data_IF_875839181409
#
_entry.id   IF_875839181409
#
_cell.length_a   1.000
_cell.length_b   1.000
_cell.length_c   1.000
_cell.angle_alpha   90.00
_cell.angle_beta   90.00
_cell.angle_gamma   90.00
#
_symmetry.space_group_name_H-M   'P 1'
#
loop_
_entity.id
_entity.type
_entity.pdbx_description
1 polymer ?
#
# COMPACT_ATOMS: atom_id res chain seq x y z
N UNK A 1 6.66 -17.41 -14.70
CA UNK A 1 7.80 -17.84 -15.76
C UNK A 1 9.25 -17.09 -14.82
N UNK A 2 8.79 -15.68 -15.10
CA UNK A 2 10.46 -14.71 -14.66
C UNK A 2 10.53 -15.20 -12.85
N UNK A 3 9.86 -15.28 -12.01
CA UNK A 3 9.92 -15.95 -10.75
C UNK A 3 10.29 -16.85 -10.69
N UNK A 4 9.84 -17.83 -11.33
CA UNK A 4 10.71 -19.60 -11.14
C UNK A 4 12.10 -19.50 -11.77
N UNK A 5 12.39 -18.69 -12.84
CA UNK A 5 14.08 -18.70 -12.92
C UNK A 5 14.92 -17.19 -12.03
N UNK A 6 14.26 -16.98 -11.87
CA UNK A 6 15.28 -15.97 -10.55
C UNK A 6 15.57 -17.24 -9.03
N UNK A 7 14.45 -17.92 -8.61
CA UNK A 7 14.74 -18.93 -8.17
C UNK A 7 15.69 -20.23 -8.29
N UNK A 8 15.60 -20.08 -9.15
CA UNK A 8 16.16 -21.37 -10.21
C UNK A 8 18.18 -21.14 -10.22
N UNK A 9 17.88 -19.24 -9.87
CA UNK A 9 19.23 -18.81 -9.84
C UNK A 9 20.05 -18.41 -8.62
N UNK A 10 18.99 -18.29 -7.89
CA UNK A 10 19.05 -18.08 -6.39
C UNK A 10 19.63 -19.14 -5.35
N UNK A 11 18.68 -20.45 -6.28
CA UNK A 11 19.32 -22.03 -5.80
C UNK A 11 20.74 -22.53 -5.95
N UNK A 12 21.31 -21.93 -6.76
CA UNK A 12 22.74 -21.57 -7.69
C UNK A 12 23.97 -21.22 -6.51
N UNK A 13 22.96 -20.53 -5.53
CA UNK A 13 23.74 -19.61 -4.95
C UNK A 13 24.14 -20.30 -3.16
N UNK A 14 25.56 -20.62 -2.90
CA UNK A 14 25.70 -21.64 -1.18
C UNK A 14 25.17 -20.83 -0.46
N UNK A 15 24.97 -19.67 -0.54
CA UNK A 15 24.53 -18.58 0.50
C UNK A 15 23.35 -19.17 0.73
N UNK A 16 22.26 -19.35 0.15
CA UNK A 16 21.14 -20.08 0.23
C UNK A 16 20.96 -21.24 1.18
N UNK A 17 20.70 -21.37 2.63
CA UNK A 17 20.64 -22.44 2.98
C UNK A 17 19.24 -22.39 4.33
N UNK A 18 19.03 -23.28 4.46
CA UNK A 18 17.71 -23.75 6.21
C UNK A 18 16.76 -23.19 5.41
N UNK A 19 15.66 -22.82 6.28
CA UNK A 19 14.26 -21.88 5.65
C UNK A 19 14.43 -21.22 4.74
N UNK A 20 14.86 -21.09 3.98
CA UNK A 20 14.99 -20.28 2.79
C UNK A 20 14.83 -20.54 1.54
N UNK A 21 15.69 -21.24 1.61
CA UNK A 21 16.22 -22.51 0.77
C UNK A 21 15.05 -23.11 0.70
N UNK A 22 14.28 -24.19 1.66
CA UNK A 22 13.25 -24.84 1.64
C UNK A 22 12.44 -24.15 1.02
N UNK A 23 11.57 -22.91 1.46
CA UNK A 23 10.72 -21.74 0.71
C UNK A 23 10.96 -21.15 -0.32
N UNK A 24 11.99 -21.36 -1.21
CA UNK A 24 12.42 -21.16 -2.31
C UNK A 24 12.23 -22.14 -3.71
N UNK A 25 12.71 -23.85 -2.78
CA UNK A 25 12.40 -24.89 -3.45
C UNK A 25 10.44 -25.63 -3.60
N UNK A 26 10.10 -24.86 -2.31
CA UNK A 26 8.44 -25.28 -2.18
C UNK A 26 8.12 -24.44 -2.66
N UNK A 27 8.08 -23.05 -3.61
CA UNK A 27 7.95 -22.35 -4.20
C UNK A 27 8.06 -23.12 -5.85
N UNK A 28 8.95 -23.62 -6.16
CA UNK A 28 9.26 -23.93 -7.47
C UNK A 28 8.77 -25.43 -7.50
N UNK A 29 8.23 -25.88 -6.87
CA UNK A 29 7.26 -27.41 -6.63
C UNK A 29 6.28 -26.52 -7.22
N UNK A 30 5.32 -25.83 -6.72
CA UNK A 30 3.68 -25.05 -7.04
C UNK A 30 4.29 -24.73 -8.37
N UNK A 31 5.10 -24.59 -9.05
CA UNK A 31 5.49 -23.82 -10.45
C UNK A 31 5.40 -24.43 -11.26
N UNK A 32 5.70 -26.20 -11.44
CA UNK A 32 6.23 -26.83 -12.26
C UNK A 32 5.31 -28.00 -12.17
N UNK A 33 4.79 -27.85 -13.74
CA UNK A 33 3.79 -29.26 -13.93
C UNK A 33 4.26 -30.47 -13.92
N UNK A 34 5.83 -30.63 -13.99
CA UNK A 34 6.40 -31.99 -14.69
C UNK A 34 6.32 -32.31 -12.82
N UNK A 35 5.74 -34.01 -12.59
CA UNK A 35 5.25 -34.36 -11.56
C UNK A 35 6.86 -35.11 -10.77
N UNK A 36 7.75 -35.19 -11.70
CA UNK A 36 9.09 -35.84 -11.33
C UNK A 36 10.08 -34.68 -10.78
N UNK A 37 10.22 -33.05 -11.61
CA UNK A 37 10.60 -32.12 -11.24
C UNK A 37 9.98 -31.67 -9.77
N UNK A 38 8.42 -31.69 -9.87
CA UNK A 38 7.91 -31.57 -8.51
C UNK A 38 8.19 -32.73 -6.99
N UNK A 39 8.24 -33.34 -7.68
CA UNK A 39 8.76 -34.66 -6.33
C UNK A 39 10.20 -34.14 -5.84
N UNK A 40 11.46 -34.01 -7.06
CA UNK A 40 12.44 -33.27 -6.51
C UNK A 40 12.91 -32.09 -5.55
N UNK A 41 11.90 -30.81 -6.03
CA UNK A 41 11.83 -29.73 -4.97
C UNK A 41 11.30 -29.95 -3.85
N UNK A 42 10.25 -30.73 -3.54
CA UNK A 42 9.90 -31.31 -2.20
C UNK A 42 10.85 -32.11 -1.78
N UNK A 43 11.74 -32.88 -1.91
CA UNK A 43 12.30 -33.64 -1.54
C UNK A 43 13.98 -32.89 -0.33
N UNK A 44 13.97 -31.97 -1.90
CA UNK A 44 15.30 -30.92 -1.31
C UNK A 44 14.87 -29.86 -0.30
N UNK A 45 13.31 -29.34 -0.66
CA UNK A 45 12.63 -28.39 0.44
C UNK A 45 12.56 -29.37 2.00
N UNK A 46 12.05 -30.30 2.11
CA UNK A 46 12.61 -31.02 3.02
C UNK A 46 13.68 -31.60 4.05
N UNK A 47 14.69 -31.50 2.97
CA UNK A 47 16.17 -31.88 3.39
C UNK A 47 16.89 -30.53 4.06
N UNK A 48 16.31 -29.24 3.23
CA UNK A 48 16.34 -27.92 3.39
C UNK A 48 16.08 -27.71 5.08
N UNK A 49 14.73 -28.19 5.34
CA UNK A 49 14.28 -27.75 6.98
C UNK A 49 13.43 -29.10 6.92
N UNK A 50 13.71 -29.75 7.72
CA UNK A 50 13.00 -31.18 8.15
C UNK A 50 11.71 -31.00 8.89
N UNK A 51 12.35 -30.08 10.13
CA UNK A 51 11.07 -29.85 11.12
C UNK A 51 9.88 -28.70 10.63
N UNK A 52 10.16 -28.56 9.63
CA UNK A 52 8.81 -27.18 9.48
C UNK A 52 7.70 -28.37 8.54
N UNK A 53 6.67 -28.03 9.31
CA UNK A 53 5.24 -28.84 9.67
C UNK A 53 4.57 -28.03 8.23
N UNK A 54 4.75 -27.06 7.60
CA UNK A 54 4.00 -27.10 6.06
C UNK A 54 4.60 -27.38 5.24
N UNK A 55 6.07 -27.62 5.09
CA UNK A 55 6.55 -28.22 3.87
C UNK A 55 5.76 -29.88 4.13
N UNK A 56 5.56 -30.76 5.07
CA UNK A 56 5.25 -31.75 5.14
C UNK A 56 4.07 -31.93 4.65
N UNK A 57 3.16 -31.28 5.39
CA UNK A 57 1.70 -31.30 4.84
C UNK A 57 1.49 -30.86 3.49
N UNK A 58 2.12 -30.26 3.33
CA UNK A 58 1.99 -29.95 1.27
C UNK A 58 2.70 -31.23 0.36
N UNK A 59 3.53 -31.96 1.05
CA UNK A 59 4.55 -33.09 0.49
C UNK A 59 2.96 -34.37 0.74
N UNK A 60 2.46 -34.50 1.62
CA UNK A 60 1.45 -35.54 1.98
C UNK A 60 0.02 -34.87 1.09
N UNK A 61 -0.24 -34.31 1.07
CA UNK A 61 -1.51 -33.71 0.38
C UNK A 61 -1.37 -34.02 -1.02
N UNK A 62 -0.17 -33.71 -1.80
CA UNK A 62 0.84 -34.17 -3.14
C UNK A 62 0.69 -35.18 -3.28
N UNK A 63 1.67 -36.06 -2.45
CA UNK A 63 1.35 -37.19 -2.74
C UNK A 63 0.12 -38.30 -2.65
N UNK A 64 -0.89 -37.81 -1.85
CA UNK A 64 -2.50 -38.39 -1.52
C UNK A 64 -2.76 -37.92 -2.57
N UNK A 65 -2.55 -37.05 -3.82
CA UNK A 65 -3.45 -36.53 -4.95
C UNK A 65 -2.94 -37.48 -5.80
N UNK A 66 -1.85 -38.38 -5.95
CA UNK A 66 -1.21 -39.07 -6.61
C UNK A 66 -2.02 -40.55 -6.60
N UNK A 67 -2.59 -40.66 -5.95
CA UNK A 67 -2.88 -42.07 -5.47
C UNK A 67 -4.18 -42.13 -6.86
N UNK A 68 -4.42 -43.10 -7.64
CA UNK A 68 -5.77 -43.38 -8.41
C UNK A 68 -6.83 -43.48 -7.18
N UNK A 69 -7.83 -42.66 -8.19
CA UNK A 69 -9.02 -42.27 -7.26
C UNK A 69 -9.28 -43.84 -7.72
N UNK A 70 -10.43 -44.46 -6.92
CA UNK A 70 -11.18 -46.05 -6.74
C UNK A 70 -11.97 -45.94 -8.09
N UNK A 71 -12.12 -46.62 -8.47
CA UNK A 71 -13.49 -46.75 -9.86
C UNK A 71 -14.78 -46.14 -9.28
N UNK A 72 -15.77 -45.34 -9.67
CA UNK A 72 -16.67 -44.84 -9.05
C UNK A 72 -17.84 -46.35 -9.27
N UNK A 73 -18.25 -46.73 -8.24
CA UNK A 73 -19.07 -47.24 -8.01
C UNK A 73 -20.62 -46.99 -9.18
N UNK A 74 -20.58 -48.05 -10.13
CA UNK A 74 -21.40 -47.82 -11.23
C UNK A 74 -23.40 -48.25 -10.37
N UNK A 75 -23.82 -46.94 -10.23
CA UNK A 75 -25.18 -46.71 -10.14
C UNK A 75 -25.98 -47.49 -11.26
N UNK A 76 -26.96 -48.99 -10.48
CA UNK A 76 -27.66 -49.42 -11.32
C UNK A 76 -28.80 -48.45 -12.00
N UNK A 77 -29.34 -48.66 -13.14
CA UNK A 77 -30.47 -47.75 -13.78
C UNK A 77 -31.61 -48.43 -13.07
N UNK A 78 -32.60 -47.66 -11.96
CA UNK A 78 -33.68 -48.24 -12.31
C UNK A 78 -34.52 -48.05 -11.19
N UNK A 79 -35.88 -47.25 -11.25
CA UNK A 79 -37.01 -46.89 -10.64
C UNK A 79 -37.97 -46.27 -9.90
N UNK A 80 -38.70 -45.20 -10.18
CA UNK A 80 -40.28 -44.92 -9.90
C UNK A 80 -39.89 -43.31 -9.13
N UNK A 81 -40.74 -42.62 -9.70
CA UNK A 81 -40.76 -41.37 -8.10
C UNK A 81 -42.12 -41.81 -7.52
N UNK A 82 -41.74 -41.41 -6.62
CA UNK A 82 -42.68 -41.72 -5.24
C UNK A 82 -42.82 -40.49 -4.80
N UNK A 83 -44.28 -39.99 -4.14
CA UNK A 83 -44.51 -38.58 -4.43
C UNK A 83 -44.30 -37.97 -2.49
N UNK A 84 -44.28 -36.67 -2.29
CA UNK A 84 -43.31 -35.79 -1.40
C UNK A 84 -44.19 -36.09 -0.01
N UNK A 85 -43.54 -36.57 0.91
CA UNK A 85 -44.01 -36.27 2.48
C UNK A 85 -44.38 -35.04 2.67
N UNK A 86 -45.40 -34.12 3.82
CA UNK A 86 -45.33 -33.33 4.31
C UNK A 86 -44.72 -32.76 4.98
N UNK A 87 -44.40 -31.18 5.03
CA UNK A 87 -43.70 -30.68 5.75
C UNK A 87 -44.15 -30.05 7.47
N UNK A 88 -43.05 -31.38 8.32
CA UNK A 88 -43.83 -30.62 9.63
C UNK A 88 -43.01 -29.49 10.31
N UNK A 89 -44.25 -28.61 10.30
CA UNK A 89 -44.19 -27.43 11.43
C UNK A 89 -43.43 -27.11 12.36
N UNK A 90 -42.17 -26.56 13.04
CA UNK A 90 -41.80 -26.55 14.16
C UNK A 90 -42.49 -25.34 14.95
N UNK A 91 -42.80 -25.76 16.23
CA UNK A 91 -43.58 -24.64 17.32
C UNK A 91 -42.71 -23.26 17.65
N UNK A 92 -43.38 -22.62 17.57
CA UNK A 92 -43.40 -21.28 18.13
C UNK A 92 -42.84 -21.07 19.81
N UNK A 93 -41.83 -20.50 19.42
CA UNK A 93 -41.46 -20.11 20.95
C UNK A 93 -42.13 -18.59 21.39
N UNK A 94 -42.06 -18.78 22.88
CA UNK A 94 -42.59 -17.50 23.15
C UNK A 94 -41.67 -16.02 23.15
N UNK A 95 -42.37 -15.21 23.66
CA UNK A 95 -41.81 -13.88 23.76
C UNK A 95 -40.93 -13.89 24.82
N UNK A 96 -39.65 -13.54 24.82
CA UNK A 96 -38.75 -12.82 26.02
C UNK A 96 -39.25 -11.74 26.18
N UNK A 97 -39.91 -11.31 27.51
CA UNK A 97 -39.50 -9.69 27.57
C UNK A 97 -38.02 -9.29 28.00
N UNK A 98 -37.56 -7.61 27.88
CA UNK A 98 -36.59 -7.54 27.83
C UNK A 98 -36.45 -6.73 29.25
N UNK A 99 -35.02 -6.77 29.93
CA UNK A 99 -35.05 -6.23 30.97
C UNK A 99 -34.82 -5.01 31.15
N UNK A 100 -35.62 -4.59 32.14
CA UNK A 100 -35.42 -2.95 32.39
C UNK A 100 -34.17 -2.54 32.83
N UNK A 101 -33.74 -1.24 32.65
CA UNK A 101 -32.38 -0.33 33.28
C UNK A 101 -32.96 0.12 34.84
N UNK A 102 -31.88 -0.40 35.21
CA UNK A 102 -32.03 0.28 37.19
C UNK A 102 -31.24 1.25 36.87
N UNK A 103 -31.58 2.63 37.12
CA UNK A 103 -31.00 3.68 37.44
C UNK A 103 -30.31 4.14 39.22
N UNK A 104 -29.07 4.14 38.81
CA UNK A 104 -28.18 4.76 40.36
C UNK A 104 -26.92 5.11 39.47
N UNK A 105 -26.44 6.22 40.25
CA UNK A 105 -26.85 7.56 41.17
C UNK A 105 -25.42 8.58 41.22
N UNK A 106 -25.13 9.06 40.89
CA UNK A 106 -24.07 9.96 41.32
C UNK A 106 -24.13 10.80 42.49
N UNK A 107 -23.45 11.29 43.28
CA UNK A 107 -22.95 12.38 43.68
C UNK A 107 -20.90 12.41 43.92
N UNK A 108 -20.18 12.98 42.98
CA UNK A 108 -19.89 14.58 43.76
C UNK A 108 -18.51 14.24 44.72
N UNK A 109 -17.42 14.61 44.33
CA UNK A 109 -16.76 15.55 45.17
C UNK A 109 -14.85 15.59 44.71
N UNK A 110 -14.64 17.01 44.66
CA UNK A 110 -13.57 17.53 44.64
C UNK A 110 -12.90 18.02 45.97
N UNK A 111 -11.31 17.69 45.95
CA UNK A 111 -11.07 19.25 46.17
C UNK A 111 -9.01 18.87 45.95
N UNK A 112 -8.31 20.03 45.91
CA UNK A 112 -8.17 21.34 45.75
C UNK A 112 -6.98 21.63 45.17
N UNK A 113 -7.31 23.02 45.03
CA UNK A 113 -5.62 23.51 44.10
C UNK A 113 -4.60 23.82 45.44
N UNK A 114 -3.43 23.62 44.79
CA UNK A 114 -1.68 24.11 45.38
C UNK A 114 -1.31 24.97 44.60
N UNK A 115 -1.09 26.25 44.62
CA UNK A 115 -0.07 26.99 43.92
C UNK A 115 0.84 27.19 44.89
N UNK A 116 2.10 27.14 44.82
CA UNK A 116 3.24 28.07 44.67
C UNK A 116 4.56 27.33 44.31
N UNK A 117 5.59 28.64 43.87
CA UNK A 117 6.48 28.16 43.41
C UNK A 117 7.50 28.02 42.09
N UNK A 118 7.91 28.27 41.02
CA UNK A 118 8.71 29.67 40.99
C UNK A 118 10.19 28.96 40.79
N UNK A 119 10.03 29.58 39.10
CA UNK A 119 11.96 29.48 38.85
C UNK A 119 11.62 30.10 37.67
N UNK A 120 12.14 31.04 37.14
CA UNK A 120 12.17 31.51 36.03
C UNK A 120 12.74 30.54 35.07
N UNK A 121 12.45 30.87 33.37
CA UNK A 121 13.32 30.94 32.60
C UNK A 121 13.06 31.71 31.41
N UNK A 122 14.21 32.99 30.65
CA UNK A 122 13.96 33.89 30.10
C UNK A 122 13.21 34.00 29.34
N UNK A 123 12.16 35.05 29.16
CA UNK A 123 11.80 35.27 28.12
C UNK A 123 13.15 36.16 27.33
N UNK A 124 13.23 36.15 25.60
CA UNK A 124 13.73 36.89 25.03
C UNK A 124 12.50 37.42 23.75
N UNK A 125 12.70 38.47 23.51
CA UNK A 125 11.46 39.44 23.36
C UNK A 125 11.15 39.30 21.44
N UNK A 126 10.05 39.31 21.79
CA UNK A 126 8.89 39.70 20.40
C UNK A 126 9.33 41.26 20.13
N UNK A 127 9.81 41.27 18.68
CA UNK A 127 10.13 42.35 17.72
C UNK A 127 9.43 41.95 16.52
N UNK A 128 8.57 43.10 16.18
CA UNK A 128 8.19 43.66 14.94
C UNK A 128 6.80 42.90 14.45
N UNK A 129 5.45 43.08 14.66
CA UNK A 129 4.81 43.11 13.44
C UNK A 129 5.15 44.39 12.32
N UNK A 130 5.15 44.14 11.29
CA UNK A 130 5.20 45.14 10.31
C UNK A 130 4.59 44.04 8.79
N UNK A 131 3.82 45.11 8.20
CA UNK A 131 2.91 44.40 7.40
C UNK A 131 3.11 43.10 6.59
N UNK A 132 1.80 43.01 6.38
CA UNK A 132 0.99 41.65 5.30
C UNK A 132 2.72 42.50 3.94
N UNK A 133 2.76 40.76 3.34
CA UNK A 133 3.28 41.12 1.84
C UNK A 133 2.34 39.93 1.66
N UNK A 134 1.25 40.38 0.58
CA UNK A 134 0.82 39.56 -0.49
C UNK A 134 1.98 39.56 -1.30
N UNK A 135 2.75 38.11 -0.78
CA UNK A 135 3.53 37.43 -2.13
C UNK A 135 2.82 36.70 -2.84
N UNK A 136 2.53 37.26 -3.96
CA UNK A 136 3.18 36.96 -5.13
C UNK A 136 2.74 35.73 -5.55
N UNK A 137 2.30 35.53 -6.59
CA UNK A 137 1.85 34.36 -7.49
C UNK A 137 3.17 33.75 -8.03
N UNK A 138 3.86 32.96 -6.91
CA UNK A 138 5.48 32.50 -7.00
C UNK A 138 5.11 31.04 -7.84
N UNK A 139 5.87 30.80 -9.19
CA UNK A 139 6.35 29.84 -9.89
C UNK A 139 6.40 28.71 -8.96
N UNK A 140 5.90 28.33 -8.18
CA UNK A 140 6.50 27.04 -7.37
C UNK A 140 6.13 25.90 -8.19
N UNK A 141 7.71 24.76 -9.02
CA UNK A 141 7.19 23.75 -9.55
C UNK A 141 7.70 22.91 -8.75
N UNK A 142 8.86 22.91 -8.61
CA UNK A 142 9.65 21.85 -7.67
C UNK A 142 9.64 22.33 -6.21
N UNK A 143 9.09 21.60 -5.17
CA UNK A 143 9.19 21.80 -3.68
C UNK A 143 10.18 20.30 -2.95
N UNK A 144 10.86 20.69 -1.73
CA UNK A 144 11.44 19.45 -0.89
C UNK A 144 10.46 19.09 0.10
N UNK A 145 10.33 17.58 0.43
CA UNK A 145 9.79 16.68 1.08
C UNK A 145 11.07 16.76 2.46
N UNK A 146 10.35 17.43 3.39
CA UNK A 146 11.34 17.07 4.76
C UNK A 146 10.68 16.32 5.67
N UNK A 147 11.91 15.64 6.13
CA UNK A 147 11.33 14.83 7.90
C UNK A 147 10.25 13.70 7.19
N UNK A 148 10.42 13.00 6.08
CA UNK A 148 10.55 11.35 5.35
C UNK A 148 11.34 11.09 5.84
N UNK A 149 10.65 8.96 6.27
CA UNK A 149 11.40 8.76 7.01
C UNK A 149 12.90 7.95 5.88
N UNK A 150 13.11 8.22 5.20
CA UNK A 150 13.94 8.35 4.37
C UNK A 150 15.19 9.22 3.80
N UNK A 151 14.86 10.35 4.91
CA UNK A 151 15.26 11.69 4.11
C UNK A 151 14.81 12.69 3.10
N UNK A 152 15.18 13.62 3.17
CA UNK A 152 14.95 15.29 2.07
C UNK A 152 14.26 14.47 0.61
N UNK A 153 13.09 14.53 0.15
CA UNK A 153 13.12 14.18 -1.38
C UNK A 153 12.81 15.24 -2.01
N UNK A 154 12.40 14.90 -3.27
CA UNK A 154 11.99 16.09 -4.13
C UNK A 154 10.59 16.04 -4.68
N UNK A 155 9.61 16.83 -4.78
CA UNK A 155 8.48 16.52 -5.24
C UNK A 155 7.85 17.92 -6.23
N UNK A 156 6.74 17.87 -6.98
CA UNK A 156 6.61 18.67 -8.08
C UNK A 156 5.24 18.70 -8.08
N UNK A 157 4.76 20.05 -8.47
CA UNK A 157 3.08 20.44 -8.62
C UNK A 157 2.61 19.63 -9.64
N UNK A 158 1.23 18.71 -9.63
CA UNK A 158 1.04 18.04 -11.16
C UNK A 158 -0.31 18.18 -11.23
N UNK A 159 -0.78 19.19 -10.18
CA UNK A 159 -2.15 19.93 -10.58
C UNK A 159 -1.95 21.29 -10.12
N UNK A 160 -3.06 22.45 -10.50
CA UNK A 160 -2.97 23.98 -9.70
C UNK A 160 -3.41 24.16 -8.58
N UNK A 161 -4.48 22.83 -8.05
CA UNK A 161 -5.07 23.11 -6.75
C UNK A 161 -4.07 22.62 -5.78
N UNK A 162 -2.96 22.15 -5.79
CA UNK A 162 -2.00 21.99 -5.00
C UNK A 162 -1.76 20.16 -4.38
N UNK A 163 -2.06 19.71 -5.56
CA UNK A 163 -1.50 18.01 -5.75
C UNK A 163 -0.04 18.26 -6.61
N UNK A 164 0.59 17.49 -5.37
CA UNK A 164 2.40 17.23 -5.79
C UNK A 164 2.59 15.57 -5.90
N UNK A 165 3.73 15.78 -6.83
CA UNK A 165 3.98 14.13 -7.10
C UNK A 165 5.52 14.03 -6.67
N UNK A 166 5.64 12.75 -5.46
CA UNK A 166 6.91 12.27 -5.19
C UNK A 166 7.40 10.94 -5.22
N UNK A 167 7.93 10.13 -4.79
CA UNK A 167 8.51 9.22 -4.53
C UNK A 167 8.02 8.30 -3.24
N UNK A 168 7.20 6.73 -3.43
CA UNK A 168 6.75 6.47 -1.89
C UNK A 168 7.58 6.15 -1.06
N UNK A 169 8.76 6.40 -1.26
CA UNK A 169 10.24 5.88 -0.87
C UNK A 169 10.28 7.30 -0.06
N UNK A 170 10.30 8.46 -0.78
CA UNK A 170 10.50 9.96 0.69
C UNK A 170 9.18 9.23 1.23
N UNK A 171 7.87 9.24 0.91
CA UNK A 171 7.30 9.55 2.43
C UNK A 171 7.31 8.32 3.19
N UNK A 172 7.16 7.07 2.88
CA UNK A 172 7.21 6.06 3.66
C UNK A 172 6.01 5.51 3.44
N UNK A 173 5.58 5.12 5.21
CA UNK A 173 4.12 4.78 5.86
C UNK A 173 3.37 6.43 6.27
N UNK A 174 4.17 7.40 6.18
CA UNK A 174 3.65 8.26 6.59
C UNK A 174 2.05 8.95 6.19
N UNK A 175 1.43 9.57 6.67
CA UNK A 175 0.02 10.50 6.71
C UNK A 175 0.03 11.43 6.20
N UNK A 176 1.47 12.21 6.89
CA UNK A 176 2.01 13.81 6.47
C UNK A 176 3.07 13.76 6.51
N UNK A 177 3.44 14.88 5.71
CA UNK A 177 5.09 15.33 6.22
C UNK A 177 4.97 16.97 5.40
N UNK A 178 5.96 17.41 5.87
CA UNK A 178 6.65 18.67 5.64
C UNK A 178 6.83 18.90 4.25
N UNK A 179 6.53 19.87 3.51
CA UNK A 179 6.66 20.46 2.64
C UNK A 179 7.57 21.42 2.87
N UNK A 180 8.69 21.85 1.76
CA UNK A 180 9.51 23.42 1.87
C UNK A 180 9.36 23.30 0.71
N UNK A 181 8.94 24.74 -0.27
CA UNK A 181 8.44 25.37 -0.92
C UNK A 181 10.11 25.96 -1.10
N UNK A 182 10.01 27.20 -2.74
CA UNK A 182 10.77 27.01 -3.32
C UNK A 182 11.43 28.73 -2.23
N UNK A 183 10.71 29.50 -1.54
CA UNK A 183 10.92 29.99 -0.21
C UNK A 183 11.80 30.01 0.81
N UNK A 184 11.87 28.65 0.73
CA UNK A 184 11.94 28.17 2.54
C UNK A 184 10.80 28.42 3.04
N UNK A 185 9.44 28.40 2.61
CA UNK A 185 8.51 28.21 3.76
C UNK A 185 8.06 27.11 3.51
N UNK A 186 7.51 26.22 5.06
CA UNK A 186 7.14 24.80 5.21
C UNK A 186 5.57 25.07 5.41
N UNK A 187 5.31 24.27 4.45
CA UNK A 187 3.28 24.39 5.06
C UNK A 187 3.37 22.16 5.10
N UNK A 188 2.48 22.48 6.20
CA UNK A 188 1.82 20.75 6.22
C UNK A 188 1.02 20.16 4.61
N UNK A 189 1.84 19.07 4.48
CA UNK A 189 1.54 17.85 3.08
C UNK A 189 0.86 17.16 3.63
N UNK A 190 -0.15 16.47 3.28
CA UNK A 190 -1.37 15.05 3.42
C UNK A 190 -1.19 13.66 2.52
N UNK A 191 -0.61 12.83 2.42
CA UNK A 191 -0.39 11.52 1.34
C UNK A 191 -1.65 11.75 1.51
N UNK A 192 -1.80 11.52 -0.13
CA UNK A 192 -3.64 10.97 -0.27
C UNK A 192 -3.92 9.82 -1.30
N UNK A 193 -2.64 9.64 -1.59
CA UNK A 193 -2.59 8.14 -2.20
C UNK A 193 -1.08 7.91 -2.31
N UNK A 194 -0.59 6.30 -2.81
CA UNK A 194 0.51 6.31 -3.22
C UNK A 194 0.56 4.86 -4.02
N UNK A 195 1.56 4.21 -4.73
CA UNK A 195 1.85 3.58 -5.65
C UNK A 195 2.93 2.61 -5.11
N UNK A 196 2.76 1.63 -4.66
CA UNK A 196 3.99 0.81 -4.29
C UNK A 196 4.73 0.40 -5.51
N UNK A 197 4.39 0.12 -6.06
CA UNK A 197 4.52 -0.67 -7.29
C UNK A 197 5.16 0.33 -8.60
N UNK A 198 4.58 1.50 -8.35
CA UNK A 198 5.78 2.46 -9.17
C UNK A 198 7.24 3.34 -8.51
N UNK A 199 6.99 2.97 -7.04
CA UNK A 199 7.39 4.38 -6.04
C UNK A 199 7.26 5.39 -6.24
N UNK A 200 5.18 5.80 -6.65
CA UNK A 200 4.80 7.13 -6.66
C UNK A 200 4.24 7.22 -5.31
N UNK A 201 3.89 8.61 -4.77
CA UNK A 201 3.13 8.85 -4.00
C UNK A 201 2.46 10.13 -4.56
N UNK A 202 1.33 10.78 -3.74
CA UNK A 202 0.34 12.03 -4.30
C UNK A 202 0.33 12.65 -2.67
N UNK A 203 1.10 13.67 -2.91
CA UNK A 203 0.49 14.80 -1.22
C UNK A 203 -0.05 15.74 -1.82
N UNK A 204 -1.14 15.98 -1.31
CA UNK A 204 -1.86 17.57 -1.04
C UNK A 204 -1.36 18.73 -0.16
N UNK A 205 -1.20 19.33 -0.46
CA UNK A 205 -0.64 20.76 0.33
C UNK A 205 -2.15 21.83 -0.03
N UNK A 206 -2.50 23.06 0.64
CA UNK A 206 -3.29 23.93 0.58
C UNK A 206 -2.52 25.18 -0.12
N UNK A 207 -1.83 24.96 -0.93
CA UNK A 207 -1.03 26.39 -2.21
C UNK A 207 -1.57 25.54 -3.26
N UNK A 208 -2.00 26.73 -4.28
CA UNK A 208 -2.11 26.46 -5.44
C UNK A 208 -1.43 27.04 -5.80
N UNK A 209 -1.02 26.64 -7.52
CA UNK A 209 0.26 27.12 -8.50
C UNK A 209 -0.72 27.77 -9.76
N UNK A 210 -0.36 29.09 -10.09
CA UNK A 210 -0.52 29.24 -11.41
C UNK A 210 -0.44 28.92 -12.45
N UNK A 211 0.62 28.26 -12.43
CA UNK A 211 0.73 27.63 -13.62
C UNK A 211 1.59 25.89 -13.54
N UNK A 212 1.37 25.09 -13.81
CA UNK A 212 2.30 23.89 -13.91
C UNK A 212 3.31 23.80 -15.24
N UNK A 213 4.32 22.64 -14.77
CA UNK A 213 5.21 22.35 -15.89
C UNK A 213 4.84 21.88 -16.95
N UNK A 214 5.26 22.48 -18.00
CA UNK A 214 4.35 22.00 -19.33
C UNK A 214 5.30 20.66 -20.15
N UNK A 215 4.32 19.77 -20.02
CA UNK A 215 4.01 18.42 -19.72
C UNK A 215 4.60 17.92 -21.37
N UNK A 216 5.62 16.98 -21.52
CA UNK A 216 5.66 16.62 -22.88
C UNK A 216 4.51 16.07 -23.57
N UNK A 217 4.38 16.44 -25.20
CA UNK A 217 3.03 15.41 -25.83
C UNK A 217 3.33 14.42 -26.13
N UNK A 218 4.70 14.03 -25.91
CA UNK A 218 4.63 12.84 -26.62
C UNK A 218 4.39 11.54 -25.71
N UNK A 219 3.52 10.52 -26.71
CA UNK A 219 3.49 9.54 -25.49
C UNK A 219 4.55 8.39 -24.88
N UNK A 220 5.56 8.39 -25.84
CA UNK A 220 6.96 7.73 -25.03
C UNK A 220 8.29 8.81 -25.40
N UNK A 221 9.50 8.88 -24.90
CA UNK A 221 10.86 9.65 -25.23
C UNK A 221 10.93 8.87 -26.04
N UNK A 222 11.56 9.43 -27.45
CA UNK A 222 12.66 9.28 -27.97
C UNK A 222 13.82 8.63 -27.70
N UNK A 223 14.44 8.03 -28.22
CA UNK A 223 15.63 7.13 -27.97
C UNK A 223 16.91 8.29 -27.70
N UNK A 224 17.86 8.22 -27.02
CA UNK A 224 18.96 8.94 -26.87
C UNK A 224 18.53 10.27 -26.60
N UNK A 225 17.25 11.01 -26.45
CA UNK A 225 16.86 11.70 -26.17
C UNK A 225 17.83 12.38 -24.54
N UNK A 226 18.05 13.32 -24.68
CA UNK A 226 18.75 13.72 -23.36
C UNK A 226 18.26 14.70 -22.07
N UNK A 227 18.20 13.78 -20.79
CA UNK A 227 17.78 14.11 -19.77
C UNK A 227 18.45 14.92 -18.77
N UNK A 228 17.43 15.65 -18.04
CA UNK A 228 18.01 16.62 -16.97
C UNK A 228 17.40 16.24 -15.34
N UNK A 229 17.50 15.41 -14.36
CA UNK A 229 16.77 15.70 -12.89
C UNK A 229 17.02 16.94 -12.66
N UNK A 230 15.75 17.35 -12.09
CA UNK A 230 16.29 18.84 -11.20
C UNK A 230 15.51 18.06 -9.53
N UNK A 231 16.76 18.42 -8.81
CA UNK A 231 16.32 18.39 -7.21
C UNK A 231 15.55 19.71 -6.71
N UNK A 232 14.58 19.69 -4.94
CA UNK A 232 14.27 20.58 -4.55
C UNK A 232 15.52 21.92 -4.10
N UNK A 233 16.54 22.04 -3.81
CA UNK A 233 17.86 22.20 -3.29
C UNK A 233 18.23 22.75 -4.38
N UNK A 234 17.96 22.63 -5.81
CA UNK A 234 18.94 23.21 -7.33
C UNK A 234 19.94 22.48 -7.66
N UNK A 235 20.23 20.91 -7.45
CA UNK A 235 21.14 20.12 -7.87
C UNK A 235 20.54 19.70 -9.05
N UNK A 236 21.27 19.23 -9.82
CA UNK A 236 20.99 18.66 -11.26
C UNK A 236 21.44 17.59 -11.94
N UNK A 237 20.85 16.60 -12.25
CA UNK A 237 21.93 15.19 -12.77
C UNK A 237 21.49 15.37 -14.14
N UNK A 238 22.23 15.03 -15.17
CA UNK A 238 22.11 14.68 -16.57
C UNK A 238 22.16 13.62 -16.86
N UNK A 239 22.33 12.92 -18.03
CA UNK A 239 22.23 11.17 -19.20
C UNK A 239 21.16 11.94 -19.92
N UNK A 240 20.77 11.07 -20.49
CA UNK A 240 20.19 10.26 -21.77
C UNK A 240 18.95 8.91 -21.25
N UNK A 241 17.91 9.17 -22.10
CA UNK A 241 17.13 7.66 -22.65
C UNK A 241 18.15 6.37 -22.86
N UNK A 242 18.61 5.75 -21.99
CA UNK A 242 19.36 4.79 -22.49
C UNK A 242 18.20 3.62 -22.97
N UNK A 243 18.65 2.53 -24.31
CA UNK A 243 18.30 1.70 -25.00
C UNK A 243 19.07 0.71 -23.51
N UNK A 244 17.53 -0.53 -23.43
CA UNK A 244 17.94 -1.89 -22.68
C UNK A 244 17.23 -2.82 -23.39
N UNK A 245 18.20 -3.95 -23.12
CA UNK A 245 17.77 -5.62 -23.40
C UNK A 245 16.51 -5.82 -22.91
N UNK A 246 16.39 -5.85 -21.61
CA UNK A 246 15.47 -5.91 -20.59
C UNK A 246 13.70 -5.18 -21.17
N UNK A 247 12.97 -5.98 -21.12
CA UNK A 247 11.82 -5.74 -21.22
C UNK A 247 10.78 -4.87 -20.16
N UNK A 248 10.70 -3.70 -20.29
CA UNK A 248 10.34 -2.64 -19.54
C UNK A 248 8.51 -2.42 -19.49
N UNK A 249 7.95 -2.37 -18.42
CA UNK A 249 6.46 -1.60 -18.37
C UNK A 249 6.79 -0.40 -19.06
N UNK A 250 6.16 -0.12 -20.57
CA UNK A 250 5.57 1.10 -20.71
C UNK A 250 5.68 2.73 -20.01
N UNK A 251 5.61 2.45 -19.02
CA UNK A 251 5.44 3.34 -17.97
C UNK A 251 7.05 3.77 -17.55
N UNK A 252 7.76 2.79 -17.97
CA UNK A 252 9.09 2.62 -17.29
C UNK A 252 9.72 3.25 -17.88
N UNK A 253 10.79 4.38 -17.99
CA UNK A 253 12.08 4.44 -18.81
C UNK A 253 13.80 4.69 -18.14
N UNK A 254 14.79 3.83 -19.00
CA UNK A 254 15.53 3.97 -18.50
C UNK A 254 16.44 5.61 -18.61
N UNK A 255 17.65 5.62 -17.47
CA UNK A 255 18.16 6.21 -17.84
C UNK A 255 19.81 6.12 -17.89
N UNK A 256 20.61 7.04 -18.38
CA UNK A 256 22.06 6.60 -17.84
C UNK A 256 22.56 7.74 -16.54
N UNK A 257 21.23 8.24 -16.14
CA UNK A 257 22.13 9.31 -15.03
C UNK A 257 21.77 7.92 -13.91
N UNK A 258 23.38 7.97 -12.92
CA UNK A 258 23.62 7.39 -12.03
C UNK A 258 23.61 8.21 -10.49
N UNK A 259 24.09 9.50 -10.72
CA UNK A 259 23.44 10.55 -9.75
C UNK A 259 22.64 10.17 -9.08
N UNK A 260 22.43 10.31 -7.76
CA UNK A 260 21.39 10.45 -6.76
C UNK A 260 21.82 11.77 -6.27
N UNK A 261 20.50 12.87 -6.22
CA UNK A 261 20.30 13.95 -6.21
C UNK A 261 20.05 13.91 -4.46
N UNK A 262 18.81 13.18 -4.34
CA UNK A 262 18.37 13.37 -2.80
C UNK A 262 17.34 12.09 -2.47
N UNK A 263 16.36 11.57 -1.83
CA UNK A 263 15.75 10.72 -1.59
C UNK A 263 14.61 10.17 -2.83
N UNK A 264 14.82 10.83 -3.85
CA UNK A 264 13.84 10.81 -5.03
C UNK A 264 13.01 11.72 -5.07
N UNK A 265 12.01 11.40 -6.32
CA UNK A 265 10.72 12.42 -6.75
C UNK A 265 11.22 13.27 -7.45
N UNK A 266 12.48 13.47 -7.88
CA UNK A 266 13.05 14.59 -9.09
C UNK A 266 12.22 14.34 -9.97
N UNK A 267 11.82 15.45 -10.76
CA UNK A 267 11.05 16.18 -11.97
C UNK A 267 12.02 15.40 -12.96
N UNK A 268 12.21 15.03 -14.41
CA UNK A 268 12.92 14.98 -15.30
C UNK A 268 11.90 15.83 -16.60
N UNK A 269 13.24 16.61 -17.45
CA UNK A 269 13.60 17.64 -18.39
C UNK A 269 14.14 16.53 -19.70
N UNK A 270 13.23 17.02 -20.84
CA UNK A 270 14.06 16.91 -22.29
C UNK A 270 15.02 18.37 -22.39
N UNK A 271 15.79 18.03 -23.87
CA UNK A 271 16.38 19.62 -23.94
C UNK A 271 14.91 20.53 -24.37
N UNK A 272 14.01 20.31 -24.48
CA UNK A 272 13.02 21.55 -24.96
C UNK A 272 12.47 22.14 -23.64
N UNK A 273 12.74 21.85 -22.24
CA UNK A 273 12.33 21.71 -20.84
C UNK A 273 11.08 21.56 -20.71
N UNK A 274 10.67 20.16 -21.59
CA UNK A 274 9.49 19.41 -21.04
C UNK A 274 9.47 18.77 -20.12
N UNK A 275 8.68 18.63 -19.18
CA UNK A 275 8.80 17.47 -18.07
C UNK A 275 8.14 15.88 -18.66
N UNK A 276 9.00 15.08 -18.82
CA UNK A 276 9.03 13.81 -19.30
C UNK A 276 8.95 12.69 -18.09
N UNK A 277 9.12 13.17 -16.94
CA UNK A 277 8.31 12.27 -15.95
C UNK A 277 9.35 12.30 -14.61
N UNK A 278 9.30 11.51 -13.56
CA UNK A 278 9.93 11.61 -12.37
C UNK A 278 11.18 10.57 -12.20
N UNK A 279 12.20 10.77 -11.50
CA UNK A 279 12.98 9.68 -11.09
C UNK A 279 12.79 9.07 -9.82
N UNK A 280 12.62 8.04 -9.77
CA UNK A 280 12.27 6.76 -8.81
C UNK A 280 13.46 6.23 -7.99
N UNK A 281 13.27 5.84 -7.11
CA UNK A 281 14.90 4.85 -5.98
C UNK A 281 14.57 3.50 -6.57
N UNK A 282 13.41 3.22 -7.52
CA UNK A 282 13.59 1.94 -8.51
C UNK A 282 14.65 1.51 -8.91
N UNK A 283 15.75 1.19 -8.42
CA UNK A 283 16.76 1.29 -9.43
C UNK A 283 17.40 -0.71 -9.23
N UNK A 284 17.50 -1.15 -10.61
CA UNK A 284 18.42 -2.48 -10.59
C UNK A 284 19.08 -2.98 -9.75
N UNK A 285 19.36 -4.10 -8.92
CA UNK A 285 20.06 -4.17 -7.85
C UNK A 285 21.60 -4.58 -9.13
N UNK A 286 21.37 -4.55 -10.00
CA UNK A 286 22.62 -4.92 -10.93
C UNK A 286 23.18 -3.46 -11.90
N UNK A 287 22.54 -2.63 -11.66
CA UNK A 287 22.77 -1.31 -12.46
C UNK A 287 22.90 0.11 -11.68
N UNK A 288 23.85 0.56 -11.70
CA UNK A 288 23.78 1.89 -10.91
C UNK A 288 23.22 3.00 -11.89
N UNK A 289 22.50 2.68 -12.79
CA UNK A 289 21.27 3.36 -13.48
C UNK A 289 20.08 3.51 -12.57
N UNK A 290 19.54 5.14 -12.51
CA UNK A 290 18.33 4.94 -11.79
C UNK A 290 17.17 5.22 -13.18
N UNK A 291 15.88 4.75 -12.47
CA UNK A 291 14.80 4.97 -13.76
C UNK A 291 13.70 5.70 -13.45
N UNK A 292 13.00 5.92 -14.74
CA UNK A 292 11.81 7.29 -14.26
C UNK A 292 10.36 6.57 -14.45
N UNK A 293 9.64 7.08 -13.98
CA UNK A 293 8.30 6.85 -14.16
C UNK A 293 7.65 7.96 -15.34
N UNK A 294 7.41 7.38 -16.15
CA UNK A 294 6.88 8.65 -17.51
C UNK A 294 5.70 9.62 -16.79
N UNK A 295 5.32 10.73 -17.24
CA UNK A 295 4.56 11.90 -16.97
C UNK A 295 3.22 11.33 -17.25
N UNK A 296 2.95 10.22 -18.69
CA UNK A 296 2.08 10.30 -18.82
C UNK A 296 1.56 9.03 -18.13
N UNK A 297 1.42 8.34 -17.06
CA UNK A 297 1.39 7.34 -16.05
C UNK A 297 0.68 8.10 -14.77
N UNK A 298 1.91 8.86 -14.08
CA UNK A 298 1.21 9.39 -13.32
C UNK A 298 0.13 10.46 -13.68
N UNK A 299 0.24 11.34 -14.73
CA UNK A 299 -1.52 11.64 -15.08
C UNK A 299 -2.33 10.81 -15.11
N UNK A 300 -2.13 9.70 -15.54
CA UNK A 300 -3.46 8.45 -15.51
C UNK A 300 -3.99 8.20 -14.05
N UNK A 301 -2.88 8.23 -13.17
CA UNK A 301 -2.92 8.22 -11.20
C UNK A 301 -3.65 9.06 -10.88
N UNK A 302 -3.52 9.95 -11.63
CA UNK A 302 -4.22 11.55 -10.86
C UNK A 302 -5.45 11.58 -11.48
N UNK A 303 -6.14 11.02 -12.55
CA UNK A 303 -6.99 11.21 -13.16
C UNK A 303 -7.67 10.21 -12.11
N UNK A 304 -7.52 8.42 -12.30
CA UNK A 304 -7.96 7.88 -11.01
C UNK A 304 -8.13 8.11 -9.80
N UNK A 305 -7.44 9.21 -9.39
CA UNK A 305 -7.48 9.54 -7.41
C UNK A 305 -8.34 10.50 -8.12
N UNK A 306 -8.49 10.85 -8.76
CA UNK A 306 -9.39 12.45 -8.72
C UNK A 306 -11.12 11.12 -8.80
N UNK A 307 -11.45 10.50 -9.44
CA UNK A 307 -12.41 9.57 -9.41
C UNK A 307 -12.69 8.81 -8.35
N UNK A 308 -11.62 8.38 -7.75
CA UNK A 308 -11.87 7.77 -6.57
C UNK A 308 -11.94 9.08 -5.13
N UNK A 309 -11.79 10.04 -5.36
CA UNK A 309 -11.73 11.16 -4.26
C UNK A 309 -13.26 11.49 -4.36
N UNK A 310 -14.19 11.39 -4.90
CA UNK A 310 -16.08 12.03 -5.18
C UNK A 310 -16.37 11.31 -3.46
N UNK A 311 -16.03 10.41 -3.09
CA UNK A 311 -16.22 10.09 -2.05
C UNK A 311 -15.73 10.15 -0.81
N UNK A 312 -16.06 9.91 0.45
CA UNK A 312 -15.35 10.26 2.04
C UNK A 312 -14.14 8.78 2.31
N UNK A 313 -13.43 9.18 1.51
CA UNK A 313 -12.11 8.58 1.49
C UNK A 313 -11.02 8.69 2.44
N UNK A 314 -10.20 7.86 2.91
CA UNK A 314 -9.29 7.57 3.74
C UNK A 314 -7.96 7.07 3.35
N UNK A 315 -6.62 7.74 3.27
CA UNK A 315 -6.07 7.09 2.81
C UNK A 315 -5.25 6.15 4.15
N UNK A 316 -4.58 4.72 3.09
CA UNK A 316 -4.51 3.75 4.23
C UNK A 316 -2.86 3.72 3.97
N UNK A 317 -2.01 3.72 5.31
CA UNK A 317 -0.63 3.81 4.96
C UNK A 317 0.28 2.70 4.89
N UNK A 318 -0.23 1.43 4.81
CA UNK A 318 0.21 0.24 4.69
C UNK A 318 0.10 0.17 2.99
N UNK A 319 -0.64 0.20 2.39
CA UNK A 319 -0.67 -0.36 0.54
C UNK A 319 -0.80 0.80 -0.01
N UNK A 320 -0.99 2.47 0.59
CA UNK A 320 -0.99 3.27 0.13
C UNK A 320 -2.55 3.60 -0.79
N UNK A 321 -3.73 3.01 -0.78
CA UNK A 321 -5.01 3.07 -0.94
C UNK A 321 -5.78 3.94 -0.33
N UNK A 322 -6.47 4.20 -0.74
CA UNK A 322 -8.15 4.82 -0.22
C UNK A 322 -8.85 4.04 -0.06
N UNK A 323 -9.36 4.46 1.07
CA UNK A 323 -10.61 3.53 2.03
C UNK A 323 -11.62 3.80 2.03
N UNK A 324 -12.67 3.11 2.30
CA UNK A 324 -13.95 3.53 2.66
C UNK A 324 -14.53 3.11 3.63
N UNK A 325 -13.27 2.29 4.50
CA UNK A 325 -13.53 1.50 5.79
C UNK A 325 -14.13 2.67 6.80
N UNK A 326 -13.21 3.82 7.36
CA UNK A 326 -13.88 5.10 7.74
C UNK A 326 -15.11 5.56 7.75
N UNK A 327 -15.48 5.53 6.52
CA UNK A 327 -17.28 5.94 6.39
C UNK A 327 -18.07 4.95 6.62
N UNK A 328 -17.47 3.40 6.44
CA UNK A 328 -18.51 2.60 6.90
C UNK A 328 -18.15 2.00 7.94
N UNK A 329 -17.97 2.96 8.80
CA UNK A 329 -17.06 2.41 10.70
C UNK A 329 -16.51 0.87 10.66
N UNK A 330 -16.05 0.78 9.12
CA UNK A 330 -15.11 -0.35 9.51
C UNK A 330 -13.26 0.40 10.28
N UNK A 331 -12.80 -1.05 10.33
CA UNK A 331 -11.38 -0.39 11.17
C UNK A 331 -10.39 -0.68 10.12
N UNK A 332 -10.14 -1.72 9.11
CA UNK A 332 -9.34 -2.13 8.18
C UNK A 332 -9.60 -1.73 6.15
N UNK A 333 -8.33 -1.53 6.09
CA UNK A 333 -8.61 -1.57 4.60
C UNK A 333 -9.16 -2.67 3.99
N UNK A 334 -10.16 -2.33 2.99
CA UNK A 334 -10.66 -3.19 2.21
C UNK A 334 -9.63 -3.89 1.24
N UNK A 335 -8.77 -2.94 0.79
CA UNK A 335 -7.99 -3.61 -0.14
C UNK A 335 -7.01 -4.26 0.33
N UNK A 336 -6.09 -4.09 1.16
CA UNK A 336 -5.29 -4.72 1.90
C UNK A 336 -5.37 -5.08 3.67
N UNK A 337 -6.38 -5.33 4.46
CA UNK A 337 -6.85 -5.82 5.48
C UNK A 337 -5.80 -5.42 6.50
N UNK A 338 -4.87 -4.02 6.10
CA UNK A 338 -4.15 -3.30 7.32
C UNK A 338 -5.19 -2.98 8.16
N UNK A 339 -4.87 -2.34 9.31
CA UNK A 339 -5.92 -1.90 10.19
C UNK A 339 -5.30 -0.39 10.21
N UNK A 340 -6.29 0.64 10.02
CA UNK A 340 -6.34 2.03 9.74
C UNK A 340 -6.11 2.86 11.17
N UNK A 341 -5.64 3.63 10.29
CA UNK A 341 -4.61 4.63 11.39
C UNK A 341 -5.94 5.14 12.01
N UNK A 342 -7.26 5.71 11.96
CA UNK A 342 -7.96 6.51 13.18
C UNK A 342 -8.46 5.03 13.94
N UNK A 343 -8.00 3.85 13.85
CA UNK A 343 -8.42 2.82 14.66
C UNK A 343 -7.47 2.16 15.17
N UNK A 344 -6.58 2.60 15.47
CA UNK A 344 -5.48 1.97 16.31
C UNK A 344 -5.59 2.25 17.69
N UNK A 345 -6.27 3.73 18.24
CA UNK A 345 -6.65 3.89 19.51
C UNK A 345 -7.84 3.79 19.96
N UNK A 346 -8.71 3.03 19.21
CA UNK A 346 -10.51 3.26 19.60
C UNK A 346 -10.53 1.54 19.81
N UNK A 347 -11.59 1.81 21.20
CA UNK A 347 -12.29 0.41 21.39
C UNK A 347 -12.35 -0.06 20.22
N UNK A 348 -12.27 -1.33 20.00
CA UNK A 348 -12.92 -1.85 18.38
C UNK A 348 -14.29 -2.57 19.13
N UNK A 349 -15.23 -2.12 18.71
CA UNK A 349 -16.57 -2.43 19.21
C UNK A 349 -17.42 -3.13 18.00
N UNK A 350 -17.89 -3.92 18.16
CA UNK A 350 -19.33 -4.51 17.02
C UNK A 350 -19.90 -3.09 16.37
N UNK A 351 -19.96 -2.99 15.21
CA UNK A 351 -20.77 -1.86 14.65
C UNK A 351 -21.43 -2.32 12.82
N UNK A 352 -22.55 -2.10 12.81
CA UNK A 352 -23.29 -3.25 11.83
C UNK A 352 -22.87 -2.83 10.52
N UNK A 353 -22.69 -1.13 10.41
CA UNK A 353 -22.22 -0.42 9.34
C UNK A 353 -21.44 -0.78 8.13
N UNK A 354 -20.57 -2.14 8.62
CA UNK A 354 -19.16 -2.27 7.95
C UNK A 354 -19.81 -3.43 6.77
N UNK A 355 -20.94 -4.05 7.27
CA UNK A 355 -21.10 -5.28 6.45
C UNK A 355 -21.77 -4.69 5.12
N UNK A 356 -21.81 -3.39 4.51
CA UNK A 356 -21.83 -3.32 3.42
C UNK A 356 -20.42 -3.36 2.80
N UNK A 357 -19.71 -3.00 3.53
CA UNK A 357 -18.27 -2.59 2.78
C UNK A 357 -17.58 -4.20 2.20
N UNK A 358 -17.13 -4.78 3.03
CA UNK A 358 -16.61 -6.23 3.50
C UNK A 358 -17.31 -7.06 2.40
N UNK A 359 -18.24 -7.45 1.87
CA UNK A 359 -19.17 -7.97 1.41
C UNK A 359 -18.66 -9.56 2.21
N UNK A 360 -20.33 -9.77 2.57
CA UNK A 360 -20.45 -10.94 3.31
C UNK A 360 -20.42 -12.70 1.94
N UNK A 361 -19.08 -12.58 1.39
CA UNK A 361 -19.25 -13.32 0.15
C UNK A 361 -18.31 -14.43 0.97
N UNK A 362 -17.53 -14.37 1.94
CA UNK A 362 -16.89 -15.65 2.91
C UNK A 362 -17.51 -16.53 3.17
N UNK A 363 -17.22 -18.26 2.70
CA UNK A 363 -17.95 -18.94 3.06
C UNK A 363 -17.69 -19.35 4.65
N UNK A 364 -16.34 -18.77 5.27
CA UNK A 364 -15.74 -18.91 6.11
C UNK A 364 -16.16 -18.13 7.30
N UNK A 365 -17.25 -18.00 8.37
CA UNK A 365 -17.28 -17.17 9.46
C UNK A 365 -16.40 -17.26 10.10
N UNK A 366 -15.94 -15.74 10.94
CA UNK A 366 -15.16 -15.94 11.84
C UNK A 366 -15.78 -16.36 13.62
N UNK A 367 -15.04 -16.88 13.65
CA UNK A 367 -15.44 -17.70 15.24
C UNK A 367 -15.35 -16.64 16.27
N UNK A 368 -14.91 -15.18 16.02
CA UNK A 368 -15.09 -14.18 17.39
C UNK A 368 -16.38 -13.59 17.03
N UNK A 369 -16.91 -13.22 15.92
CA UNK A 369 -17.80 -11.95 15.55
C UNK A 369 -18.75 -12.69 14.52
N UNK A 370 -18.93 -14.05 13.97
CA UNK A 370 -19.60 -14.70 12.85
C UNK A 370 -19.60 -13.83 11.79
N UNK A 371 -18.65 -12.95 11.33
CA UNK A 371 -18.54 -12.09 10.17
C UNK A 371 -18.40 -13.08 9.06
N UNK A 372 -18.82 -12.76 7.76
CA UNK A 372 -18.27 -12.98 6.88
C UNK A 372 -17.67 -12.47 5.69
N UNK A 373 -17.30 -11.44 6.69
CA UNK A 373 -16.48 -10.09 5.88
C UNK A 373 -14.73 -10.48 5.39
N UNK A 374 -14.69 -11.84 5.15
CA UNK A 374 -12.97 -11.95 4.68
C UNK A 374 -12.27 -11.92 5.83
N UNK A 375 -11.05 -12.60 5.51
CA UNK A 375 -9.79 -12.47 6.50
C UNK A 375 -8.44 -12.17 5.69
N UNK A 376 -7.67 -11.20 6.27
CA UNK A 376 -6.15 -11.10 6.09
C UNK A 376 -5.50 -11.29 6.50
N UNK A 377 -4.81 -12.16 6.52
CA UNK A 377 -3.02 -12.57 6.94
C UNK A 377 -3.74 -13.34 8.54
N UNK A 378 -4.71 -13.50 8.32
CA UNK A 378 -5.41 -15.13 9.76
C UNK A 378 -6.37 -13.74 10.22
N UNK A 379 -6.22 -12.86 10.60
CA UNK A 379 -7.64 -11.75 11.11
C UNK A 379 -8.61 -11.14 10.62
N UNK A 380 -9.64 -11.69 10.92
CA UNK A 380 -11.20 -10.82 10.60
C UNK A 380 -11.04 -9.35 10.52
N UNK A 381 -11.42 -8.84 9.15
CA UNK A 381 -11.55 -7.65 8.53
C UNK A 381 -12.64 -6.97 8.99
N UNK A 382 -13.64 -7.75 10.01
CA UNK A 382 -14.77 -6.85 11.06
C UNK A 382 -14.19 -6.87 12.02
N UNK A 383 -13.42 -7.77 13.25
CA UNK A 383 -13.03 -7.72 14.19
C UNK A 383 -11.62 -7.57 14.93
N UNK A 384 -10.84 -8.14 13.64
CA UNK A 384 -9.66 -8.17 13.78
C UNK A 384 -8.99 -8.80 14.44
N UNK A 385 -9.91 -10.03 15.01
CA UNK A 385 -9.08 -11.60 15.71
C UNK A 385 -8.82 -12.73 14.85
N UNK A 386 -8.08 -13.13 14.98
CA UNK A 386 -6.79 -14.07 14.67
C UNK A 386 -8.05 -15.10 14.59
N UNK A 387 -7.54 -16.25 13.50
CA UNK A 387 -8.72 -17.65 13.21
C UNK A 387 -7.51 -18.41 13.54
N UNK A 388 -7.42 -18.96 14.79
CA UNK A 388 -7.47 -20.14 15.53
C UNK A 388 -7.95 -21.47 15.17
#
# INVERSE_FOLDING_TARGET
DEGARLLRIALRDTSVTGGIRAVACLWLAETVSDPQSKRAYYDEALAADPDNPDIRHRVERWLASQLPTPPAPTQPLGTGPLPPSPTAVPPAQPPVSPPVPTAFGQPADAPPAFSTGGAAFAAQPSSGFAPARVAGVGYYHIVGIIGGPNGPGTAFFITQEGLLATTRHVVGGLEHVTVELETGLQVPGRVVRSHPELDLALVYVQQPVSELMPITPLPRIPEETPLMAVAYNGQMARGSLRTTTRVLAAHWFPTTITQRLDAGGNPVFDDNRYLVGMLTRNASATSPNLYGVHINAIRKLVETFKQEMTEKRQYCPACGAVSKAAAAGGYYCETCGSLMAYADRRVRGWRDAGNVLYHEQNRIACRHCSATAGFHRGLCLRCGREQT
#
